data_IF_747344078384
#
_entry.id   IF_747344078384
#
_cell.length_a   1.000
_cell.length_b   1.000
_cell.length_c   1.000
_cell.angle_alpha   90.00
_cell.angle_beta   90.00
_cell.angle_gamma   90.00
#
_symmetry.space_group_name_H-M   'P 1'
#
loop_
_entity.id
_entity.type
_entity.pdbx_description
1 polymer ?
#
# COMPACT_ATOMS: atom_id res chain seq x y z
N UNK A 1 5.62 -26.55 -1.06
CA UNK A 1 5.52 -26.76 -2.41
C UNK A 1 4.98 -25.83 -3.64
N UNK A 2 3.95 -25.15 -3.12
CA UNK A 2 3.11 -24.26 -3.61
C UNK A 2 3.40 -23.02 -3.46
N UNK A 3 4.68 -22.49 -3.09
CA UNK A 3 4.86 -21.57 -2.35
C UNK A 3 6.24 -21.06 -2.90
N UNK A 4 6.20 -20.02 -3.50
CA UNK A 4 8.03 -19.02 -3.70
C UNK A 4 8.09 -17.66 -3.45
N UNK A 5 8.80 -18.17 -2.70
CA UNK A 5 9.48 -16.51 -2.29
C UNK A 5 10.48 -15.84 -3.69
N UNK A 6 10.52 -14.65 -3.43
CA UNK A 6 11.49 -13.69 -4.63
C UNK A 6 11.75 -12.82 -3.57
N UNK A 7 13.50 -12.73 -4.08
CA UNK A 7 14.08 -12.09 -3.20
C UNK A 7 14.24 -10.31 -4.76
N UNK A 8 13.27 -9.43 -4.39
CA UNK A 8 13.50 -8.91 -6.16
C UNK A 8 12.27 -7.65 -5.88
N UNK A 9 13.02 -6.89 -6.35
CA UNK A 9 12.08 -5.06 -6.43
C UNK A 9 10.75 -6.18 -7.50
N UNK A 10 9.61 -5.78 -6.92
CA UNK A 10 8.03 -5.98 -7.74
C UNK A 10 8.43 -5.59 -9.14
N UNK A 11 9.13 -4.14 -9.19
CA UNK A 11 9.09 -3.46 -10.53
C UNK A 11 9.87 -4.31 -11.41
N UNK A 12 10.77 -5.24 -10.65
CA UNK A 12 11.63 -6.14 -11.51
C UNK A 12 10.69 -7.83 -12.24
N UNK A 13 9.70 -7.42 -11.59
CA UNK A 13 9.21 -8.94 -11.61
C UNK A 13 9.15 -8.91 -13.09
N UNK A 14 9.46 -10.09 -14.17
CA UNK A 14 8.85 -9.83 -15.67
C UNK A 14 7.77 -10.13 -16.03
N UNK A 15 7.02 -9.09 -16.78
CA UNK A 15 5.84 -9.33 -17.18
C UNK A 15 5.30 -9.90 -17.87
N UNK A 16 6.21 -10.74 -18.83
CA UNK A 16 5.10 -12.52 -18.92
C UNK A 16 5.25 -13.43 -18.14
N UNK A 17 5.06 -13.01 -16.80
CA UNK A 17 4.68 -13.49 -15.41
C UNK A 17 3.44 -13.01 -15.61
N UNK A 18 2.22 -13.75 -15.47
CA UNK A 18 0.37 -13.28 -15.03
C UNK A 18 0.14 -13.54 -14.16
N UNK A 19 -0.43 -13.28 -13.17
CA UNK A 19 -1.04 -13.85 -12.05
C UNK A 19 -2.36 -13.52 -12.10
N UNK A 20 -3.49 -14.02 -11.78
CA UNK A 20 -4.88 -14.23 -11.84
C UNK A 20 -5.26 -13.50 -10.87
N UNK A 21 -4.54 -13.43 -9.88
CA UNK A 21 -4.91 -12.24 -8.10
C UNK A 21 -3.69 -11.64 -7.88
N UNK A 22 -3.54 -10.63 -7.44
CA UNK A 22 -2.38 -9.91 -6.71
C UNK A 22 -3.23 -9.39 -5.64
N UNK A 23 -2.29 -9.21 -4.46
CA UNK A 23 -2.60 -8.72 -3.13
C UNK A 23 -1.57 -7.91 -2.57
N UNK A 24 -1.57 -6.60 -2.40
CA UNK A 24 -0.54 -5.86 -1.68
C UNK A 24 -0.94 -5.63 -0.43
N UNK A 25 -0.15 -5.65 0.60
CA UNK A 25 -0.58 -5.06 2.13
C UNK A 25 0.50 -3.96 2.68
N UNK A 26 0.12 -2.96 3.01
CA UNK A 26 0.94 -2.03 3.70
C UNK A 26 1.95 -1.78 2.56
N UNK A 27 2.32 -1.54 1.39
CA UNK A 27 3.31 -1.29 0.82
C UNK A 27 3.09 -0.32 0.52
N UNK A 28 2.10 0.11 -0.72
CA UNK A 28 2.07 1.36 -1.11
C UNK A 28 2.42 3.03 -0.35
N UNK A 29 2.41 2.75 1.03
CA UNK A 29 3.24 3.70 1.96
C UNK A 29 4.87 3.89 1.99
N UNK A 30 5.38 2.86 1.12
CA UNK A 30 6.73 2.86 0.88
C UNK A 30 7.29 3.25 -0.25
N UNK A 31 6.16 3.70 -1.06
CA UNK A 31 6.39 3.91 -2.78
C UNK A 31 7.05 5.09 -2.90
N UNK A 32 6.30 6.15 -1.86
CA UNK A 32 6.39 7.61 -2.03
C UNK A 32 4.97 8.11 -3.05
N UNK A 33 4.70 9.67 -3.00
CA UNK A 33 4.33 10.34 -3.62
C UNK A 33 4.30 10.47 -5.45
N UNK A 34 5.21 10.37 -5.54
CA UNK A 34 5.69 10.53 -7.16
C UNK A 34 5.71 9.17 -8.09
N UNK A 35 5.56 7.97 -6.89
CA UNK A 35 5.36 6.82 -7.83
C UNK A 35 4.17 5.88 -7.31
N UNK A 36 3.47 6.30 -7.23
CA UNK A 36 1.88 5.68 -7.13
C UNK A 36 1.60 5.67 -8.68
N UNK A 37 1.48 6.06 -9.53
CA UNK A 37 1.17 6.26 -10.99
C UNK A 37 1.90 4.74 -11.32
N UNK A 38 3.69 4.43 -11.24
CA UNK A 38 4.14 3.47 -11.81
C UNK A 38 3.67 2.51 -10.76
N UNK A 39 3.06 2.47 -9.63
CA UNK A 39 3.39 1.12 -9.11
C UNK A 39 1.96 0.55 -9.49
N UNK A 40 0.64 1.43 -10.05
CA UNK A 40 -0.70 0.69 -10.08
C UNK A 40 0.00 0.24 -11.40
N UNK A 41 1.03 0.85 -12.90
CA UNK A 41 1.15 0.81 -14.09
C UNK A 41 2.35 -1.24 -14.07
N UNK A 42 2.85 -0.80 -12.86
CA UNK A 42 3.42 -2.67 -12.71
C UNK A 42 2.46 -3.63 -12.15
N UNK A 43 1.42 -2.87 -11.26
CA UNK A 43 0.34 -4.08 -11.12
C UNK A 43 -0.54 -4.35 -12.07
N UNK A 44 -0.67 -3.38 -13.02
CA UNK A 44 -1.56 -4.19 -14.27
C UNK A 44 -0.27 -4.67 -14.98
N UNK A 45 0.53 -4.64 -15.62
CA UNK A 45 1.72 -5.00 -16.20
C UNK A 45 1.78 -6.84 -16.00
N UNK A 46 1.44 -6.89 -14.20
CA UNK A 46 1.39 -8.21 -13.56
C UNK A 46 0.21 -9.00 -13.65
N UNK A 47 -0.54 -8.63 -13.94
CA UNK A 47 -2.23 -8.83 -13.38
C UNK A 47 -2.66 -9.76 -15.30
N UNK A 48 -2.92 -10.87 -15.36
CA UNK A 48 -4.14 -11.85 -16.07
C UNK A 48 -4.97 -10.82 -16.58
N UNK A 49 -5.53 -11.19 -17.54
CA UNK A 49 -6.76 -10.93 -17.92
C UNK A 49 -7.59 -11.26 -16.87
N UNK A 50 -8.44 -10.80 -16.76
CA UNK A 50 -10.22 -10.95 -16.08
C UNK A 50 -9.26 -10.76 -14.46
N UNK A 51 -8.32 -10.65 -14.44
CA UNK A 51 -7.33 -10.77 -12.80
C UNK A 51 -8.01 -9.84 -11.70
N UNK A 52 -8.14 -10.08 -10.59
CA UNK A 52 -8.52 -9.43 -9.35
C UNK A 52 -7.16 -9.04 -8.56
N UNK A 53 -6.84 -7.30 -8.52
CA UNK A 53 -6.21 -7.23 -7.42
C UNK A 53 -6.71 -6.33 -6.50
N UNK A 54 -5.89 -6.74 -5.49
CA UNK A 54 -6.36 -5.92 -3.78
C UNK A 54 -5.10 -5.30 -3.16
N UNK A 55 -5.74 -4.25 -2.72
CA UNK A 55 -4.56 -3.46 -2.48
C UNK A 55 -5.47 -2.57 -0.97
N UNK A 56 -5.35 -3.24 -0.01
CA UNK A 56 -5.07 -2.37 1.58
C UNK A 56 -3.47 -1.66 1.83
N UNK A 57 -4.26 -0.75 2.18
CA UNK A 57 -3.34 0.10 3.00
C UNK A 57 -3.86 1.62 3.80
N UNK A 58 -2.93 2.27 4.67
CA UNK A 58 -3.35 2.87 5.40
C UNK A 58 -3.27 4.35 4.69
N UNK A 59 -4.47 4.89 5.01
CA UNK A 59 -5.27 6.37 4.32
C UNK A 59 -5.10 7.44 5.24
N UNK A 60 -4.93 8.67 4.94
CA UNK A 60 -5.37 10.03 5.49
C UNK A 60 -6.37 10.57 4.99
N UNK A 61 -7.50 11.46 5.25
CA UNK A 61 -8.28 12.15 4.75
C UNK A 61 -7.60 13.39 3.85
N UNK A 62 -8.49 13.77 2.56
CA UNK A 62 -7.75 14.08 1.78
C UNK A 62 -7.28 15.87 1.93
N UNK A 63 -8.16 16.29 2.61
CA UNK A 63 -7.91 17.46 3.09
C UNK A 63 -6.31 17.60 4.28
N UNK A 64 -6.24 16.73 4.46
CA UNK A 64 -4.58 16.64 5.49
C UNK A 64 -3.78 16.28 4.29
N UNK A 65 -4.04 15.81 3.08
CA UNK A 65 -3.08 15.08 2.64
C UNK A 65 -1.17 15.90 1.80
N UNK A 66 -2.00 16.88 1.33
CA UNK A 66 -0.60 17.83 0.66
C UNK A 66 0.17 18.22 2.01
N UNK A 67 -0.42 18.61 3.07
CA UNK A 67 0.33 19.30 4.25
C UNK A 67 1.04 18.10 4.84
N UNK A 68 0.34 16.97 5.30
CA UNK A 68 1.01 15.39 5.40
C UNK A 68 2.13 14.95 4.45
N UNK A 69 2.04 15.19 3.09
CA UNK A 69 3.23 14.63 2.45
C UNK A 69 4.36 15.37 1.84
N UNK A 70 4.14 16.66 2.90
CA UNK A 70 5.34 17.69 2.94
C UNK A 70 6.18 18.56 4.42
N UNK A 71 5.42 17.88 5.09
CA UNK A 71 5.85 18.09 6.68
C UNK A 71 6.69 16.52 7.12
N UNK A 72 7.97 16.69 7.99
CA UNK A 72 7.83 15.56 8.91
C UNK A 72 7.68 15.50 10.39
N UNK A 73 6.88 14.92 10.70
CA UNK A 73 6.67 14.19 11.81
C UNK A 73 7.28 13.20 12.40
N UNK A 74 6.97 12.70 13.77
CA UNK A 74 7.64 11.78 14.78
C UNK A 74 7.66 10.45 13.75
N UNK A 75 6.57 10.06 13.39
CA UNK A 75 6.63 8.65 12.53
C UNK A 75 7.50 8.62 11.44
N UNK A 76 7.65 9.74 10.45
CA UNK A 76 8.26 9.83 9.31
C UNK A 76 10.13 9.58 9.95
N UNK A 77 10.24 10.60 10.75
CA UNK A 77 11.40 11.04 11.01
C UNK A 77 12.08 9.82 12.18
N UNK A 78 11.51 8.93 13.12
CA UNK A 78 12.04 7.98 13.94
C UNK A 78 11.41 6.51 13.43
N UNK A 79 9.90 6.29 12.78
CA UNK A 79 9.62 4.91 12.60
C UNK A 79 9.94 4.62 11.16
N UNK A 80 9.27 5.32 9.97
CA UNK A 80 9.15 5.42 8.69
C UNK A 80 9.78 6.16 7.69
N UNK A 81 11.15 6.57 7.78
CA UNK A 81 11.79 7.32 7.34
C UNK A 81 11.33 7.17 5.75
N UNK A 82 11.04 8.22 5.11
CA UNK A 82 10.53 8.53 3.71
C UNK A 82 9.06 8.21 3.46
N UNK A 83 8.45 7.05 4.24
CA UNK A 83 7.08 6.77 3.86
C UNK A 83 5.72 8.14 3.45
N UNK A 84 4.89 7.43 2.76
CA UNK A 84 3.52 8.89 2.57
C UNK A 84 2.35 8.15 2.62
N UNK A 85 1.73 8.62 3.76
CA UNK A 85 0.15 8.04 3.30
C UNK A 85 -0.70 8.51 2.69
N UNK A 86 -1.13 7.65 1.70
CA UNK A 86 -1.96 8.55 0.33
C UNK A 86 -3.01 8.86 1.37
N UNK A 87 -3.97 9.77 0.51
CA UNK A 87 -5.43 9.94 0.43
C UNK A 87 -5.87 8.74 -0.30
N UNK A 88 -7.06 8.29 -0.48
CA UNK A 88 -8.35 7.68 -0.97
C UNK A 88 -8.61 8.22 -2.37
N UNK A 89 -8.58 9.69 -2.33
CA UNK A 89 -8.44 10.49 -4.25
C UNK A 89 -7.55 10.22 -4.45
N UNK A 90 -6.43 10.36 -3.84
CA UNK A 90 -4.41 9.91 -4.93
C UNK A 90 -4.37 9.05 -5.05
N UNK A 91 -4.73 7.89 -4.66
CA UNK A 91 -4.71 6.15 -4.52
C UNK A 91 -5.64 5.81 -6.14
N UNK A 92 -7.25 6.37 -6.14
CA UNK A 92 -7.91 6.58 -7.39
C UNK A 92 -7.74 6.82 -8.22
N UNK A 93 -6.98 8.60 -8.52
CA UNK A 93 -5.80 9.03 -9.12
C UNK A 93 -5.12 8.73 -10.31
N UNK A 94 -4.01 8.09 -9.05
CA UNK A 94 -2.75 7.03 -9.62
C UNK A 94 -3.16 5.67 -10.09
N UNK A 95 -4.42 5.14 -9.86
CA UNK A 95 -5.04 4.09 -10.10
C UNK A 95 -5.47 4.37 -11.83
N UNK A 96 -6.24 5.01 -12.16
CA UNK A 96 -7.22 5.48 -13.25
C UNK A 96 -6.28 6.24 -14.26
N UNK A 97 -5.18 6.83 -13.70
CA UNK A 97 -3.72 7.57 -14.88
C UNK A 97 -3.33 6.43 -15.44
N UNK A 98 -2.68 5.41 -14.82
CA UNK A 98 -1.53 4.45 -14.84
C UNK A 98 -2.25 2.80 -15.61
N UNK A 99 -3.45 3.16 -15.28
CA UNK A 99 -4.01 1.69 -15.44
C UNK A 99 -5.67 1.75 -16.06
N UNK A 100 -5.79 -0.01 -16.29
CA UNK A 100 -7.23 0.21 -16.79
C UNK A 100 -8.23 -0.23 -15.74
N UNK A 101 -7.52 -0.42 -14.35
CA UNK A 101 -8.39 -1.08 -13.20
C UNK A 101 -9.55 -0.33 -12.52
N UNK A 102 -10.96 -0.98 -12.68
CA UNK A 102 -12.08 -0.78 -11.56
C UNK A 102 -12.22 -1.13 -10.76
N UNK A 103 -12.46 -0.06 -9.49
CA UNK A 103 -12.79 -0.72 -8.21
C UNK A 103 -13.93 -1.59 -8.06
N UNK A 104 -13.88 -2.34 -7.70
CA UNK A 104 -15.32 -2.92 -7.44
C UNK A 104 -15.70 -2.48 -6.21
N UNK A 105 -15.04 -3.05 -5.05
CA UNK A 105 -15.17 -2.44 -3.85
C UNK A 105 -14.52 -1.57 -3.16
N UNK A 106 -14.63 -0.83 -1.96
CA UNK A 106 -14.40 -0.54 -1.06
C UNK A 106 -14.39 -0.75 0.21
N UNK A 107 -13.75 -0.58 1.22
CA UNK A 107 -13.92 -1.20 2.65
C UNK A 107 -12.94 -0.26 3.32
N UNK A 108 -13.58 0.19 5.01
CA UNK A 108 -12.76 1.02 5.60
C UNK A 108 -12.59 0.06 6.86
N UNK A 109 -11.57 -0.35 7.14
CA UNK A 109 -11.11 -1.09 8.32
C UNK A 109 -10.56 -0.47 9.29
N UNK A 110 -10.55 1.14 9.39
CA UNK A 110 -9.57 1.67 10.36
C UNK A 110 -9.62 1.33 11.61
N UNK A 111 -11.37 1.38 12.07
CA UNK A 111 -11.58 1.03 13.25
C UNK A 111 -10.73 -0.90 14.02
N UNK A 112 -10.72 -1.26 12.93
CA UNK A 112 -9.98 -2.79 13.60
C UNK A 112 -8.78 -2.47 13.49
N UNK A 113 -8.15 -1.39 13.36
CA UNK A 113 -6.38 -0.76 13.19
C UNK A 113 -6.01 -0.77 14.65
N UNK A 114 -7.33 0.00 15.79
CA UNK A 114 -7.05 0.49 17.05
C UNK A 114 -6.67 -0.63 17.66
N UNK A 115 -7.66 -1.63 18.04
CA UNK A 115 -7.51 -2.37 19.17
C UNK A 115 -6.04 -3.12 18.45
N UNK A 116 -5.75 -3.11 17.41
CA UNK A 116 -4.67 -4.19 16.98
C UNK A 116 -3.58 -3.35 17.64
N UNK A 117 -3.20 -2.54 17.23
CA UNK A 117 -2.26 -1.28 17.92
C UNK A 117 -2.23 -1.26 19.43
N UNK A 118 -3.52 -1.51 20.24
CA UNK A 118 -3.27 -1.73 21.86
C UNK A 118 -2.74 -3.07 21.77
N UNK A 119 -3.47 -3.92 21.48
CA UNK A 119 -3.02 -5.32 21.84
C UNK A 119 -0.95 -5.62 21.28
N UNK A 120 -0.88 -5.21 20.10
CA UNK A 120 0.93 -5.11 19.85
C UNK A 120 1.65 -3.95 20.94
N UNK A 121 0.97 -3.18 21.34
CA UNK A 121 1.58 -2.21 22.70
C UNK A 121 1.48 -2.94 23.56
N UNK A 122 0.30 -3.77 24.39
CA UNK A 122 0.24 -4.79 25.45
C UNK A 122 1.31 -5.38 25.39
N UNK A 123 1.27 -6.36 24.31
CA UNK A 123 2.82 -7.87 24.15
C UNK A 123 3.79 -6.72 24.40
N UNK A 124 4.19 -6.05 23.67
CA UNK A 124 5.51 -5.68 23.63
C UNK A 124 5.83 -5.38 25.23
N UNK A 125 4.93 -4.46 25.68
CA UNK A 125 5.06 -4.02 26.75
C UNK A 125 5.38 -5.36 28.34
N UNK A 126 4.77 -6.34 28.08
CA UNK A 126 4.92 -7.64 28.68
C UNK A 126 5.99 -8.37 28.58
N UNK A 127 6.60 -8.27 27.30
CA UNK A 127 8.20 -8.62 26.82
C UNK A 127 9.15 -7.73 26.94
N UNK A 128 8.96 -6.65 27.45
CA UNK A 128 9.50 -5.48 27.35
C UNK A 128 11.36 -5.88 27.79
N UNK A 129 11.41 -6.86 28.68
CA UNK A 129 12.79 -6.72 29.01
C UNK A 129 13.42 -8.59 28.62
#
# INVERSE_FOLDING_TARGET
DRITFLLCDYRQIPSRCKYDRIISCEMIEGVGHEFMDDFFGCCESLLAPDGLFVLQFISIPEERYEEYRRSSDFIKEYIFPGGCLPSLARITSAMSTASRLCIEQVENIGYHYYPTLIRWRDNFMANKE
#
